data_IF_043484149508
#
_entry.id   IF_043484149508
#
_cell.length_a   1.000
_cell.length_b   1.000
_cell.length_c   1.000
_cell.angle_alpha   90.00
_cell.angle_beta   90.00
_cell.angle_gamma   90.00
#
_symmetry.space_group_name_H-M   'P 1'
#
loop_
_entity.id
_entity.type
_entity.pdbx_description
1 polymer ?
#
# COMPACT_ATOMS: atom_id res chain seq x y z
N UNK A 1 -22.11 -4.91 -42.86
CA UNK A 1 -22.17 -5.85 -41.99
C UNK A 1 -20.32 -5.99 -41.25
N UNK A 2 -20.12 -5.35 -40.00
CA UNK A 2 -18.91 -5.69 -39.37
C UNK A 2 -18.85 -6.35 -38.30
N UNK A 3 -17.63 -7.06 -38.40
CA UNK A 3 -16.45 -7.56 -37.30
C UNK A 3 -17.38 -8.94 -36.88
N UNK A 4 -15.58 -9.97 -36.78
CA UNK A 4 -15.52 -9.83 -34.90
C UNK A 4 -13.70 -10.22 -35.59
N UNK A 5 -13.17 -9.19 -35.11
CA UNK A 5 -11.40 -9.45 -34.86
C UNK A 5 -11.53 -8.58 -32.79
N UNK A 6 -11.31 -9.73 -31.72
CA UNK A 6 -11.16 -8.94 -30.52
C UNK A 6 -10.65 -10.15 -29.80
N UNK A 7 -10.40 -11.46 -30.05
CA UNK A 7 -9.80 -12.97 -29.47
C UNK A 7 -8.43 -12.66 -29.04
N UNK A 8 -7.33 -12.04 -29.90
CA UNK A 8 -5.75 -12.41 -30.38
C UNK A 8 -4.72 -11.71 -29.09
N UNK A 9 -5.64 -11.11 -28.55
CA UNK A 9 -4.30 -9.73 -27.97
C UNK A 9 -4.12 -10.38 -26.26
N UNK A 10 -4.32 -11.15 -25.96
CA UNK A 10 -3.78 -12.24 -24.45
C UNK A 10 -2.91 -13.12 -24.34
N UNK A 11 -2.44 -13.83 -25.54
CA UNK A 11 -1.88 -14.98 -25.07
C UNK A 11 -0.16 -14.71 -25.09
N UNK A 12 0.71 -13.37 -25.15
CA UNK A 12 1.78 -13.17 -25.13
C UNK A 12 2.63 -12.44 -23.64
N UNK A 13 1.97 -12.91 -22.58
CA UNK A 13 2.45 -12.17 -21.52
C UNK A 13 3.12 -13.54 -20.47
N UNK A 14 3.73 -14.67 -20.57
CA UNK A 14 3.96 -15.47 -20.17
C UNK A 14 5.38 -15.79 -19.92
N UNK A 15 6.56 -15.02 -20.43
CA UNK A 15 8.06 -15.55 -20.45
C UNK A 15 8.46 -14.18 -20.33
N UNK A 16 8.60 -13.95 -18.79
CA UNK A 16 9.82 -13.38 -18.62
C UNK A 16 10.03 -13.64 -17.18
N UNK A 17 11.05 -14.71 -16.44
CA UNK A 17 11.10 -15.46 -15.61
C UNK A 17 13.32 -15.46 -15.35
N UNK A 18 13.78 -14.18 -14.99
CA UNK A 18 14.95 -14.18 -14.75
C UNK A 18 15.26 -15.39 -13.83
N UNK A 19 16.49 -16.20 -14.09
CA UNK A 19 17.11 -16.95 -13.57
C UNK A 19 18.27 -16.80 -12.73
N UNK A 20 18.43 -15.75 -11.47
CA UNK A 20 19.57 -15.46 -10.78
C UNK A 20 20.59 -16.75 -11.04
N UNK A 21 21.32 -16.88 -11.64
CA UNK A 21 22.67 -17.76 -11.98
C UNK A 21 23.80 -16.81 -11.19
N UNK A 22 24.19 -17.12 -10.19
CA UNK A 22 25.20 -16.09 -9.13
C UNK A 22 26.94 -17.36 -10.04
N UNK A 23 27.17 -17.05 -10.83
CA UNK A 23 28.59 -17.20 -10.99
C UNK A 23 29.73 -16.68 -10.42
N UNK A 24 30.94 -17.40 -9.33
CA UNK A 24 31.64 -16.68 -8.72
C UNK A 24 32.98 -17.49 -9.70
N UNK A 25 33.82 -16.81 -10.52
CA UNK A 25 35.45 -17.29 -10.76
C UNK A 25 36.30 -17.21 -9.82
N UNK A 26 36.72 -18.88 -10.10
CA UNK A 26 37.88 -19.06 -9.77
C UNK A 26 38.94 -17.82 -9.71
N UNK A 27 39.70 -18.22 -8.08
CA UNK A 27 41.21 -18.34 -8.16
C UNK A 27 41.55 -20.04 -7.49
N UNK A 28 42.81 -20.64 -8.10
CA UNK A 28 43.34 -21.86 -8.43
C UNK A 28 44.34 -21.65 -7.23
N UNK A 29 44.34 -22.35 -5.79
CA UNK A 29 45.92 -22.96 -5.53
C UNK A 29 46.09 -24.10 -5.26
N UNK A 30 46.65 -24.19 -6.04
CA UNK A 30 46.96 -25.63 -6.27
C UNK A 30 47.96 -26.43 -5.19
N UNK A 31 48.19 -27.00 -3.97
CA UNK A 31 48.96 -27.55 -3.18
C UNK A 31 48.23 -29.02 -3.23
N UNK A 32 48.33 -30.14 -4.07
CA UNK A 32 48.33 -31.50 -3.20
C UNK A 32 50.00 -31.58 -3.05
N UNK A 33 49.83 -31.99 -1.44
CA UNK A 33 50.55 -33.17 -0.76
C UNK A 33 49.48 -34.12 -0.07
N UNK A 34 49.50 -35.50 -1.01
CA UNK A 34 48.74 -36.32 -1.09
C UNK A 34 49.67 -37.88 0.27
N UNK A 35 49.57 -38.11 1.10
CA UNK A 35 49.85 -39.64 1.70
C UNK A 35 48.61 -39.75 2.54
N UNK A 36 48.83 -41.19 2.13
CA UNK A 36 48.01 -42.35 2.60
C UNK A 36 46.57 -42.65 2.15
N UNK A 37 46.20 -43.54 2.13
CA UNK A 37 45.34 -44.96 0.41
C UNK A 37 43.78 -45.09 1.39
N UNK A 38 43.34 -43.92 2.15
CA UNK A 38 41.78 -44.44 2.80
C UNK A 38 41.13 -42.97 2.70
N UNK A 39 39.61 -42.70 2.12
CA UNK A 39 38.75 -41.98 2.31
C UNK A 39 38.51 -42.19 4.58
N UNK A 40 39.26 -41.24 4.66
CA UNK A 40 38.75 -40.47 5.82
C UNK A 40 37.66 -40.08 5.45
N UNK A 41 37.11 -40.61 5.25
CA UNK A 41 35.29 -40.70 5.64
C UNK A 41 34.99 -39.97 7.15
N UNK A 42 35.49 -38.24 7.21
CA UNK A 42 34.82 -37.27 8.25
C UNK A 42 33.19 -37.96 7.89
N UNK A 43 32.76 -39.25 8.01
CA UNK A 43 31.28 -39.26 8.85
C UNK A 43 31.01 -38.09 9.31
N UNK A 44 30.56 -37.14 8.95
CA UNK A 44 30.00 -35.95 9.89
C UNK A 44 29.48 -36.72 11.39
N UNK A 45 30.15 -36.69 11.85
CA UNK A 45 29.75 -37.19 13.41
C UNK A 45 28.83 -36.71 14.35
N UNK A 46 27.97 -36.93 13.51
CA UNK A 46 26.42 -36.90 14.14
C UNK A 46 26.30 -36.93 16.15
N UNK A 47 27.26 -36.82 16.65
CA UNK A 47 27.65 -37.24 18.02
C UNK A 47 28.50 -35.64 18.63
N UNK A 48 28.32 -34.87 17.66
CA UNK A 48 28.22 -33.34 18.46
C UNK A 48 27.13 -32.41 18.11
N UNK A 49 25.73 -33.48 17.89
CA UNK A 49 24.38 -33.17 18.02
C UNK A 49 25.14 -32.26 20.21
N UNK A 50 24.91 -31.41 20.07
CA UNK A 50 24.42 -30.66 21.53
C UNK A 50 23.44 -31.49 22.06
N UNK A 51 24.10 -31.86 23.26
CA UNK A 51 23.19 -32.64 23.67
C UNK A 51 21.84 -32.75 23.96
N UNK A 52 21.27 -33.51 23.19
CA UNK A 52 20.01 -33.41 22.49
C UNK A 52 19.13 -33.21 24.17
N UNK A 53 18.72 -31.94 24.11
CA UNK A 53 17.37 -31.97 25.73
C UNK A 53 16.85 -33.34 25.02
N UNK A 54 16.58 -34.18 26.44
CA UNK A 54 16.52 -35.44 26.69
C UNK A 54 14.68 -35.36 25.84
N UNK A 55 14.47 -36.44 25.26
CA UNK A 55 13.42 -36.49 24.28
C UNK A 55 12.08 -36.17 24.71
N UNK A 56 11.64 -36.19 26.39
CA UNK A 56 10.70 -35.46 27.23
C UNK A 56 10.76 -34.23 27.46
N UNK A 57 12.01 -33.31 27.34
CA UNK A 57 12.21 -31.64 27.22
C UNK A 57 11.65 -31.47 25.73
N UNK A 58 12.63 -31.87 25.06
CA UNK A 58 11.86 -31.61 23.65
C UNK A 58 10.33 -31.70 23.11
N UNK A 59 9.36 -32.70 23.53
CA UNK A 59 8.03 -32.97 23.69
C UNK A 59 7.61 -31.90 24.42
N UNK A 60 7.83 -31.26 25.70
CA UNK A 60 7.29 -30.05 26.49
C UNK A 60 7.67 -28.68 25.73
N UNK A 61 8.60 -28.56 24.95
CA UNK A 61 9.17 -27.11 24.74
C UNK A 61 8.31 -27.03 22.98
N UNK A 62 7.54 -28.40 22.23
CA UNK A 62 7.32 -28.87 21.16
C UNK A 62 6.00 -28.23 21.43
N UNK A 63 5.05 -29.09 22.56
CA UNK A 63 4.05 -28.71 22.88
C UNK A 63 3.73 -27.18 23.59
N UNK A 64 4.59 -25.89 24.16
CA UNK A 64 4.80 -24.59 24.72
C UNK A 64 5.13 -24.13 23.19
N UNK A 65 5.48 -24.24 21.92
CA UNK A 65 5.51 -24.07 20.80
C UNK A 65 4.17 -23.74 20.06
N UNK A 66 3.11 -25.19 20.17
CA UNK A 66 2.28 -25.28 19.54
C UNK A 66 0.93 -24.61 20.08
N UNK A 67 1.28 -24.09 21.48
CA UNK A 67 1.03 -23.52 21.99
C UNK A 67 0.48 -21.85 21.77
N UNK A 68 1.40 -21.49 21.85
CA UNK A 68 2.06 -20.40 21.69
C UNK A 68 1.54 -20.03 20.25
N UNK A 69 1.87 -20.64 19.03
CA UNK A 69 1.27 -20.87 17.59
C UNK A 69 -0.41 -20.56 17.61
N UNK A 70 -0.71 -21.21 17.96
CA UNK A 70 -2.56 -21.34 18.39
C UNK A 70 -2.76 -20.31 19.26
N UNK A 71 -2.07 -19.74 20.19
CA UNK A 71 -2.59 -18.10 20.74
C UNK A 71 -2.19 -17.33 19.42
N UNK A 72 -0.81 -16.95 18.57
CA UNK A 72 -0.72 -16.36 17.90
C UNK A 72 -1.99 -16.51 16.70
N UNK A 73 -2.73 -17.23 16.08
CA UNK A 73 -3.42 -17.88 15.25
C UNK A 73 -4.43 -16.79 15.95
N UNK A 74 -4.64 -17.04 17.15
CA UNK A 74 -6.29 -16.20 17.34
C UNK A 74 -5.88 -14.98 17.84
N UNK A 75 -5.02 -14.45 17.89
CA UNK A 75 -4.49 -13.53 18.28
C UNK A 75 -4.76 -12.50 16.76
N UNK A 76 -3.80 -12.70 15.43
CA UNK A 76 -4.16 -12.63 14.38
C UNK A 76 -5.71 -12.40 13.95
N UNK A 77 -6.60 -13.57 14.13
CA UNK A 77 -7.84 -13.60 13.78
C UNK A 77 -8.57 -12.62 14.13
N UNK A 78 -8.06 -12.34 15.96
CA UNK A 78 -8.78 -11.18 16.04
C UNK A 78 -8.38 -9.98 15.63
N UNK A 79 -7.28 -9.73 15.74
CA UNK A 79 -6.12 -8.53 15.07
C UNK A 79 -7.15 -8.00 13.50
N UNK A 80 -7.36 -9.05 13.24
CA UNK A 80 -8.37 -8.72 11.83
C UNK A 80 -9.79 -7.99 12.03
N UNK A 81 -10.62 -8.87 12.99
CA UNK A 81 -11.56 -8.36 13.21
C UNK A 81 -11.82 -6.88 13.96
N UNK A 82 -10.75 -6.78 14.99
CA UNK A 82 -10.42 -5.25 15.60
C UNK A 82 -10.43 -3.90 14.76
N UNK A 83 -10.91 -4.29 13.04
CA UNK A 83 -11.32 -2.77 12.63
C UNK A 83 -12.46 -2.71 12.99
N UNK A 84 -12.97 -1.64 13.62
CA UNK A 84 -13.61 -0.65 14.38
C UNK A 84 -14.12 -0.66 13.05
N UNK A 85 -16.13 -0.87 13.48
CA UNK A 85 -17.04 -0.20 12.49
C UNK A 85 -16.87 1.10 12.11
N UNK A 86 -16.22 1.39 10.76
CA UNK A 86 -16.36 2.77 10.40
C UNK A 86 -17.80 3.77 10.58
N UNK A 87 -18.33 4.21 11.35
CA UNK A 87 -19.16 4.67 12.37
C UNK A 87 -19.78 5.51 11.14
N UNK A 88 -18.87 6.20 10.14
CA UNK A 88 -19.74 7.03 9.18
C UNK A 88 -19.83 6.51 7.99
N UNK A 89 -19.85 4.76 7.73
CA UNK A 89 -20.08 4.29 6.87
C UNK A 89 -21.72 3.16 7.37
N UNK A 90 -21.70 3.17 8.83
CA UNK A 90 -22.83 2.31 8.93
C UNK A 90 -23.88 3.19 9.71
N UNK A 91 -25.30 3.13 9.04
CA UNK A 91 -26.37 4.08 9.03
C UNK A 91 -26.69 3.16 10.54
N UNK A 92 -27.22 4.38 11.31
CA UNK A 92 -27.65 4.02 12.55
C UNK A 92 -29.38 3.41 12.43
N UNK A 93 -29.14 2.26 12.96
CA UNK A 93 -30.70 2.02 13.01
C UNK A 93 -32.08 2.73 13.79
N UNK A 94 -31.62 3.53 14.41
CA UNK A 94 -32.64 4.20 14.86
C UNK A 94 -33.24 5.53 13.55
N UNK A 95 -32.19 5.96 13.59
CA UNK A 95 -32.40 6.69 12.16
C UNK A 95 -32.87 6.29 10.77
N UNK A 96 -33.36 4.88 10.48
CA UNK A 96 -33.71 3.82 9.72
C UNK A 96 -34.95 3.81 10.09
N UNK A 97 -35.36 3.86 11.52
CA UNK A 97 -36.90 3.57 11.82
C UNK A 97 -37.28 4.90 11.89
N UNK A 98 -36.20 5.73 11.99
CA UNK A 98 -37.25 7.21 12.30
C UNK A 98 -37.14 7.79 10.45
N UNK A 99 -36.63 7.30 9.73
CA UNK A 99 -36.35 8.49 8.49
C UNK A 99 -38.00 7.78 7.56
N UNK A 100 -38.50 6.83 8.28
CA UNK A 100 -39.58 6.57 7.30
C UNK A 100 -40.99 7.27 7.82
N UNK A 101 -40.79 7.68 9.18
CA UNK A 101 -41.95 8.15 9.88
C UNK A 101 -41.98 9.49 10.50
N UNK A 102 -40.74 9.69 10.55
CA UNK A 102 -40.63 11.21 11.10
C UNK A 102 -39.61 12.00 10.48
N UNK A 103 -39.10 11.29 10.29
CA UNK A 103 -37.98 12.66 9.55
C UNK A 103 -37.91 13.01 7.78
N UNK A 104 -38.98 12.29 7.41
CA UNK A 104 -39.15 12.47 5.62
C UNK A 104 -39.44 14.00 5.41
N UNK A 105 -38.96 14.68 4.52
CA UNK A 105 -39.39 15.96 3.90
C UNK A 105 -40.26 15.72 2.54
N UNK A 106 -40.81 16.74 2.86
CA UNK A 106 -41.75 17.25 1.38
C UNK A 106 -41.20 17.68 0.33
N UNK A 107 -41.58 17.27 -0.47
CA UNK A 107 -40.49 17.82 -1.92
C UNK A 107 -41.45 19.45 -2.28
N UNK A 108 -40.64 20.30 -2.53
CA UNK A 108 -41.93 21.33 -2.74
C UNK A 108 -41.86 21.99 -4.52
N UNK A 109 -41.21 21.21 -5.37
CA UNK A 109 -41.06 21.65 -6.89
C UNK A 109 -41.33 20.44 -7.34
N UNK A 110 -42.46 20.56 -8.33
CA UNK A 110 -42.72 19.56 -9.32
C UNK A 110 -41.58 18.89 -9.84
N UNK A 111 -41.35 17.37 -9.87
CA UNK A 111 -40.68 16.73 -10.17
C UNK A 111 -39.75 16.74 -11.50
N UNK A 112 -40.23 17.20 -12.71
CA UNK A 112 -41.08 17.28 -14.50
C UNK A 112 -39.25 18.50 -14.74
N UNK A 113 -40.06 19.67 -14.12
CA UNK A 113 -39.67 21.05 -14.67
C UNK A 113 -37.78 20.64 -13.35
N UNK A 114 -37.40 20.27 -12.68
CA UNK A 114 -36.44 20.07 -11.90
C UNK A 114 -35.69 19.08 -12.51
N UNK A 115 -35.90 18.03 -12.86
CA UNK A 115 -35.02 16.78 -13.54
C UNK A 115 -34.82 17.19 -15.05
N UNK A 116 -35.51 17.97 -15.67
CA UNK A 116 -34.44 18.76 -17.19
C UNK A 116 -33.81 19.84 -16.70
N UNK A 117 -34.07 20.40 -15.85
CA UNK A 117 -32.53 21.53 -15.19
C UNK A 117 -31.73 20.69 -14.64
N UNK A 118 -31.87 19.53 -13.26
CA UNK A 118 -30.89 18.78 -13.27
C UNK A 118 -30.24 17.91 -13.93
N UNK A 119 -30.68 17.50 -15.51
CA UNK A 119 -30.05 16.62 -16.46
C UNK A 119 -29.19 17.79 -17.28
N UNK A 120 -29.77 19.28 -17.67
CA UNK A 120 -28.79 20.05 -18.06
C UNK A 120 -27.40 20.43 -17.20
N UNK A 121 -27.83 20.83 -15.94
CA UNK A 121 -26.29 20.91 -15.35
C UNK A 121 -25.48 19.79 -14.81
N UNK A 122 -26.31 18.36 -14.47
CA UNK A 122 -25.22 17.04 -14.74
C UNK A 122 -24.89 17.14 -16.45
N UNK A 123 -24.83 17.43 -17.59
CA UNK A 123 -24.37 17.57 -18.64
C UNK A 123 -23.22 18.16 -18.75
N UNK A 124 -23.34 19.64 -18.59
CA UNK A 124 -22.39 20.48 -18.23
C UNK A 124 -21.58 20.62 -17.06
N UNK A 125 -21.50 19.92 -16.12
CA UNK A 125 -20.79 19.22 -14.48
C UNK A 125 -19.76 18.60 -15.68
N UNK A 126 -20.35 17.11 -16.31
CA UNK A 126 -19.41 16.23 -17.02
C UNK A 126 -18.70 16.68 -18.03
N UNK A 127 -19.37 18.04 -18.83
CA UNK A 127 -18.30 18.28 -19.89
C UNK A 127 -16.97 18.99 -18.93
N UNK A 128 -17.41 20.10 -18.03
CA UNK A 128 -16.59 20.47 -17.25
C UNK A 128 -15.24 19.37 -16.47
N UNK A 129 -16.04 18.57 -16.22
CA UNK A 129 -15.18 17.69 -15.14
C UNK A 129 -14.14 17.02 -16.13
N UNK A 130 -14.64 16.36 -17.08
CA UNK A 130 -13.90 15.89 -18.57
C UNK A 130 -12.97 17.05 -18.69
N UNK A 131 -13.06 18.41 -19.57
CA UNK A 131 -11.83 19.11 -19.58
C UNK A 131 -11.04 19.49 -18.50
N UNK A 132 -11.21 20.02 -17.47
CA UNK A 132 -10.51 19.95 -16.34
C UNK A 132 -9.25 19.03 -16.28
N UNK A 133 -9.62 17.50 -16.16
CA UNK A 133 -8.87 16.48 -16.01
C UNK A 133 -8.19 16.02 -16.93
N UNK A 134 -9.22 16.69 -18.53
CA UNK A 134 -7.73 16.37 -19.39
C UNK A 134 -6.67 17.15 -19.69
N UNK A 135 -6.95 18.54 -19.12
CA UNK A 135 -5.96 19.64 -18.84
C UNK A 135 -4.99 19.39 -17.78
N UNK A 136 -5.45 18.64 -16.79
CA UNK A 136 -4.30 18.44 -15.47
C UNK A 136 -3.79 17.53 -16.10
N UNK A 137 -4.30 16.27 -16.59
CA UNK A 137 -3.04 15.35 -16.94
C UNK A 137 -2.17 15.59 -18.34
N UNK A 138 -2.75 16.77 -19.07
CA UNK A 138 -1.74 17.42 -19.40
C UNK A 138 -0.57 18.19 -19.14
N UNK A 139 -1.06 18.99 -18.53
CA UNK A 139 0.22 19.22 -17.32
C UNK A 139 1.15 18.37 -16.99
N UNK A 140 0.59 16.98 -16.33
CA UNK A 140 1.44 16.27 -15.20
C UNK A 140 2.27 15.61 -16.40
N UNK A 141 2.05 15.55 -17.20
CA UNK A 141 2.67 14.63 -19.12
C UNK A 141 3.76 15.72 -19.32
N UNK A 142 3.97 17.12 -19.61
CA UNK A 142 4.34 18.12 -19.62
C UNK A 142 5.50 18.19 -18.39
N UNK A 143 5.09 18.04 -17.22
CA UNK A 143 5.78 18.15 -16.20
C UNK A 143 6.99 17.11 -16.16
N UNK A 144 6.47 15.75 -16.60
CA UNK A 144 7.26 14.68 -16.75
C UNK A 144 7.83 14.49 -17.99
N UNK A 145 7.56 14.81 -19.44
CA UNK A 145 8.77 15.19 -19.72
C UNK A 145 9.73 16.16 -19.61
N UNK A 146 9.33 17.11 -19.18
CA UNK A 146 10.53 17.84 -18.97
C UNK A 146 11.50 17.56 -17.98
N UNK A 147 11.25 16.94 -17.07
CA UNK A 147 11.70 16.41 -15.89
C UNK A 147 12.42 15.45 -16.42
N UNK A 148 12.22 14.22 -17.50
CA UNK A 148 12.77 13.31 -17.80
C UNK A 148 14.07 13.95 -18.72
N UNK A 149 13.93 15.01 -19.73
CA UNK A 149 14.33 15.81 -20.70
C UNK A 149 15.73 16.59 -19.70
N UNK A 150 15.46 17.08 -18.74
CA UNK A 150 16.29 17.55 -17.65
C UNK A 150 17.33 16.35 -16.97
N UNK A 151 16.85 15.16 -16.92
CA UNK A 151 17.58 13.90 -15.82
C UNK A 151 18.58 13.76 -16.81
N UNK A 152 18.10 13.64 -18.61
CA UNK A 152 18.45 13.37 -19.73
C UNK A 152 19.86 14.07 -20.02
N UNK A 153 19.79 15.47 -19.88
CA UNK A 153 21.11 16.36 -19.68
C UNK A 153 21.84 16.12 -18.76
N UNK A 154 21.07 16.47 -17.39
CA UNK A 154 22.19 16.22 -16.24
C UNK A 154 23.14 15.15 -16.79
N UNK A 155 22.11 13.67 -16.92
CA UNK A 155 23.23 12.45 -17.38
C UNK A 155 24.98 12.88 -18.21
N UNK A 156 24.31 13.84 -19.29
CA UNK A 156 25.62 13.71 -20.39
C UNK A 156 26.07 14.68 -19.70
N UNK A 157 25.99 15.74 -18.64
CA UNK A 157 27.24 16.77 -17.89
C UNK A 157 27.81 16.20 -16.96
N UNK A 158 27.16 15.79 -15.87
CA UNK A 158 27.49 14.54 -14.82
C UNK A 158 26.81 13.42 -14.62
N UNK A 159 27.65 12.26 -14.67
CA UNK A 159 26.98 10.73 -13.92
C UNK A 159 26.24 11.25 -12.29
N UNK A 160 27.55 11.65 -11.63
CA UNK A 160 27.60 11.93 -10.53
C UNK A 160 26.40 12.02 -9.60
N UNK A 161 26.02 13.58 -10.31
CA UNK A 161 24.59 14.72 -9.69
C UNK A 161 23.46 13.95 -10.39
N UNK A 162 23.90 12.65 -11.85
CA UNK A 162 22.52 12.43 -11.75
C UNK A 162 22.10 11.06 -11.16
N UNK A 163 23.24 10.38 -10.36
CA UNK A 163 22.90 9.35 -9.15
C UNK A 163 22.08 10.03 -7.85
N UNK A 164 22.59 11.12 -7.65
CA UNK A 164 22.15 11.64 -6.20
C UNK A 164 20.90 11.91 -6.69
N UNK A 165 20.41 12.67 -7.84
CA UNK A 165 18.63 13.32 -8.36
C UNK A 165 18.32 12.32 -8.60
N UNK A 166 18.55 10.82 -8.44
CA UNK A 166 17.79 9.66 -8.57
C UNK A 166 17.31 9.02 -7.09
N UNK A 167 18.23 9.00 -6.10
CA UNK A 167 18.03 8.89 -4.99
C UNK A 167 16.69 9.47 -4.42
N UNK A 168 15.89 8.54 -3.52
CA UNK A 168 14.79 9.03 -3.20
C UNK A 168 15.33 9.97 -1.28
N UNK A 169 14.53 10.81 -1.70
CA UNK A 169 14.57 11.88 -0.27
C UNK A 169 13.71 11.15 0.72
N UNK A 170 14.69 10.77 2.13
CA UNK A 170 14.00 10.32 3.35
C UNK A 170 13.33 10.93 3.33
N UNK A 171 13.51 12.15 3.65
CA UNK A 171 12.48 13.37 4.49
C UNK A 171 11.34 13.57 3.80
N UNK A 172 10.68 12.92 2.79
CA UNK A 172 9.41 12.84 2.02
C UNK A 172 8.48 12.22 3.05
N UNK A 173 9.29 11.11 3.25
CA UNK A 173 8.31 9.98 3.95
C UNK A 173 7.11 10.39 5.42
N UNK A 174 7.72 11.51 5.78
CA UNK A 174 6.77 12.52 6.94
C UNK A 174 6.06 13.72 5.93
N UNK A 175 6.36 14.01 4.85
CA UNK A 175 6.06 15.15 4.65
C UNK A 175 4.22 15.46 4.79
N UNK A 176 4.19 16.62 6.06
CA UNK A 176 2.89 16.69 6.25
C UNK A 176 2.49 19.12 5.84
N UNK A 177 1.42 18.64 5.10
CA UNK A 177 0.74 19.92 4.55
C UNK A 177 -0.84 20.32 5.13
N UNK A 178 -0.46 21.54 5.32
CA UNK A 178 -2.17 22.31 6.48
C UNK A 178 -2.80 22.42 4.63
N UNK A 179 -4.16 21.90 4.58
CA UNK A 179 -5.10 22.36 3.52
C UNK A 179 -5.31 23.68 3.48
N UNK A 180 -5.48 24.30 2.40
CA UNK A 180 -6.06 25.99 2.52
C UNK A 180 -7.00 25.98 2.99
N UNK A 181 -6.81 26.96 3.67
CA UNK A 181 -8.68 27.40 4.27
C UNK A 181 -9.74 28.05 3.68
N UNK A 182 -11.10 27.98 3.63
CA UNK A 182 -11.56 29.18 3.14
C UNK A 182 -11.26 30.40 3.43
N UNK A 183 -11.31 30.61 4.75
CA UNK A 183 -10.50 32.24 5.29
C UNK A 183 -8.86 32.12 5.89
N UNK A 184 -7.84 32.81 5.38
CA UNK A 184 -6.55 33.17 6.11
C UNK A 184 -7.06 33.14 7.47
N UNK A 185 -6.20 33.19 8.27
CA UNK A 185 -5.80 32.82 10.16
C UNK A 185 -5.71 34.88 10.20
N UNK A 186 -6.59 35.34 10.82
CA UNK A 186 -6.78 36.33 11.33
C UNK A 186 -5.29 36.78 12.60
N UNK A 187 -4.42 37.85 12.30
CA UNK A 187 -3.49 38.09 13.51
C UNK A 187 -4.04 38.81 14.74
N UNK A 188 -3.11 37.76 15.70
CA UNK A 188 -3.61 38.39 16.93
C UNK A 188 -5.20 37.90 17.41
N UNK A 189 -5.85 37.07 16.78
CA UNK A 189 -7.36 36.35 17.57
C UNK A 189 -6.58 35.37 18.44
N UNK A 190 -7.00 35.48 19.72
CA UNK A 190 -7.30 35.05 20.95
C UNK A 190 -8.95 34.11 20.93
N UNK A 191 -8.75 32.55 21.06
CA UNK A 191 -9.81 32.01 20.65
C UNK A 191 -10.04 31.73 22.44
N UNK A 192 -11.66 31.62 22.68
CA UNK A 192 -12.03 31.64 24.00
C UNK A 192 -11.60 30.06 24.17
N UNK A 193 -11.53 30.23 25.76
CA UNK A 193 -10.32 29.07 26.53
C UNK A 193 -11.98 27.76 26.34
N UNK A 194 -11.74 26.73 26.05
CA UNK A 194 -12.36 25.53 26.45
C UNK A 194 -11.97 23.85 26.14
N UNK A 195 -12.77 23.78 27.09
CA UNK A 195 -12.25 21.77 27.12
C UNK A 195 -12.54 20.82 26.34
N UNK A 196 -11.38 20.40 25.88
CA UNK A 196 -11.65 19.09 24.85
C UNK A 196 -11.45 18.05 25.32
N UNK A 197 -12.60 17.36 25.50
CA UNK A 197 -13.12 15.98 25.69
C UNK A 197 -13.06 14.96 24.69
N UNK A 198 -12.27 14.07 25.16
CA UNK A 198 -12.48 12.83 23.97
C UNK A 198 -13.28 11.81 24.08
N UNK A 199 -14.00 11.57 23.36
CA UNK A 199 -15.56 10.84 23.22
C UNK A 199 -15.87 9.70 22.18
N UNK A 200 -13.96 9.45 21.75
CA UNK A 200 -13.88 8.56 21.03
C UNK A 200 -14.47 7.01 21.79
N UNK A 201 -14.88 6.39 21.00
CA UNK A 201 -15.23 5.45 21.36
C UNK A 201 -14.23 3.93 21.03
N UNK A 202 -13.88 3.74 22.44
CA UNK A 202 -13.34 2.56 22.35
C UNK A 202 -13.51 1.22 22.40
N UNK A 203 -13.20 -0.05 21.45
CA UNK A 203 -13.70 -0.93 21.12
C UNK A 203 -12.95 -2.18 21.73
N UNK A 204 -13.07 -3.03 22.38
CA UNK A 204 -12.23 -3.94 23.43
C UNK A 204 -12.53 -5.40 22.33
#
# INVERSE_FOLDING_TARGET
MAAPMINSLTANFSRLGVAARTASSSLQLNRCLRTQAHPLLFLTTDHLQKKGQHPHMNKRLGKKKKQLEKLLAKMDKRAQLIKAPIKERIIDMKLEKEAVKIRKRELSVPPEEREKEMKKFSHEWKVYCRDFITQEIHTVQKRLLSQQKALGELRKESEELYQKAIAIDEDLYNFSVKRLTDTPAIPGFQPIDGEYTDVTIKYD
#
